data_IF_600899287987
#
_entry.id   IF_600899287987
#
_cell.length_a   1.000
_cell.length_b   1.000
_cell.length_c   1.000
_cell.angle_alpha   90.00
_cell.angle_beta   90.00
_cell.angle_gamma   90.00
#
_symmetry.space_group_name_H-M   'P 1'
#
loop_
_entity.id
_entity.type
_entity.pdbx_description
1 polymer ?
#
# COMPACT_ATOMS: atom_id res chain seq x y z
N UNK A 1 7.10 15.44 -10.03
CA UNK A 1 8.72 15.91 -9.43
C UNK A 1 9.36 14.45 -9.72
N UNK A 2 9.09 13.19 -8.22
CA UNK A 2 10.37 12.44 -8.02
C UNK A 2 10.29 11.56 -9.23
N UNK A 3 9.71 11.14 -10.41
CA UNK A 3 10.07 10.35 -11.60
C UNK A 3 11.16 11.38 -12.53
N UNK A 4 11.11 12.83 -12.45
CA UNK A 4 11.98 13.18 -13.00
C UNK A 4 13.55 13.30 -11.98
N UNK A 5 13.52 13.30 -10.70
CA UNK A 5 14.79 12.49 -9.95
C UNK A 5 15.25 11.16 -9.95
N UNK A 6 14.22 10.37 -10.30
CA UNK A 6 14.37 9.35 -10.63
C UNK A 6 14.87 8.49 -12.05
N UNK A 7 14.38 9.83 -12.95
CA UNK A 7 14.79 9.62 -14.59
C UNK A 7 16.35 10.17 -14.64
N UNK A 8 16.95 10.48 -13.73
CA UNK A 8 18.49 11.10 -13.54
C UNK A 8 18.65 10.40 -12.88
N UNK A 9 18.29 8.70 -12.62
CA UNK A 9 19.06 8.56 -11.02
C UNK A 9 19.36 9.14 -10.23
N UNK A 10 18.65 9.68 -9.65
CA UNK A 10 18.76 10.64 -7.94
C UNK A 10 17.78 9.51 -7.34
N UNK A 11 18.46 9.44 -6.12
CA UNK A 11 17.67 8.51 -5.05
C UNK A 11 18.29 9.01 -3.78
N UNK A 12 17.25 9.25 -2.72
CA UNK A 12 17.29 8.90 -1.05
C UNK A 12 17.45 8.18 -0.43
N UNK A 13 18.37 8.66 0.72
CA UNK A 13 18.62 7.83 1.39
C UNK A 13 17.47 7.95 2.73
N UNK A 14 16.18 8.82 3.14
CA UNK A 14 15.49 8.42 3.94
C UNK A 14 13.97 8.90 3.09
N UNK A 15 13.18 8.29 3.87
CA UNK A 15 11.73 8.21 3.77
C UNK A 15 10.96 9.73 3.57
N UNK A 16 11.03 10.64 4.23
CA UNK A 16 11.09 12.21 4.22
C UNK A 16 11.86 12.55 3.21
N UNK A 17 12.93 12.26 3.03
CA UNK A 17 13.74 12.99 1.98
C UNK A 17 13.07 12.94 0.53
N UNK A 18 13.22 11.23 0.23
CA UNK A 18 12.10 10.72 -0.73
C UNK A 18 10.66 11.29 -0.82
N UNK A 19 9.90 12.08 -0.13
CA UNK A 19 8.94 12.41 0.49
C UNK A 19 8.52 13.92 0.13
N UNK A 20 9.74 14.36 0.59
CA UNK A 20 9.77 16.07 0.14
C UNK A 20 10.15 15.94 -1.42
N UNK A 21 11.19 14.84 -1.81
CA UNK A 21 11.32 14.97 -3.34
C UNK A 21 9.56 14.78 -3.87
N UNK A 22 9.10 14.32 -3.63
CA UNK A 22 7.59 13.73 -4.41
C UNK A 22 6.67 15.62 -4.22
N UNK A 23 6.75 16.14 -3.39
CA UNK A 23 6.17 17.32 -3.06
C UNK A 23 6.71 18.31 -2.01
N UNK A 24 7.72 18.49 -1.95
CA UNK A 24 8.31 19.53 -1.04
C UNK A 24 8.08 19.35 0.22
N UNK A 25 8.13 20.65 0.94
CA UNK A 25 7.83 20.59 2.69
C UNK A 25 6.31 20.29 2.65
N UNK A 26 5.34 21.12 1.86
CA UNK A 26 3.82 20.37 1.66
C UNK A 26 3.28 18.95 2.03
N UNK A 27 4.33 18.24 1.44
CA UNK A 27 4.12 16.67 1.60
C UNK A 27 4.53 16.22 2.95
N UNK A 28 5.31 16.68 3.21
CA UNK A 28 6.50 16.29 4.92
C UNK A 28 5.31 17.24 6.02
N UNK A 29 4.95 17.79 5.45
CA UNK A 29 4.01 18.67 6.39
C UNK A 29 2.59 17.69 6.82
N UNK A 30 2.39 17.22 5.49
CA UNK A 30 1.16 16.45 5.59
C UNK A 30 1.28 15.17 6.66
N UNK A 31 2.25 14.79 6.43
CA UNK A 31 2.14 13.36 7.83
C UNK A 31 2.34 14.15 9.30
N UNK A 32 1.96 15.58 9.81
CA UNK A 32 2.02 16.06 11.05
C UNK A 32 0.61 16.81 11.45
N UNK A 33 -0.32 16.58 10.26
CA UNK A 33 -1.77 16.82 10.74
C UNK A 33 -2.52 15.87 9.72
N UNK A 34 -4.26 15.87 10.31
CA UNK A 34 -4.69 15.32 9.69
C UNK A 34 -5.48 15.55 8.72
N UNK A 35 -6.48 14.95 7.72
CA UNK A 35 -6.90 15.46 6.63
C UNK A 35 -8.13 16.23 7.16
N UNK A 36 -8.70 16.10 8.03
CA UNK A 36 -9.73 16.65 8.30
C UNK A 36 -9.42 18.31 8.66
N UNK A 37 -8.09 18.43 9.64
CA UNK A 37 -7.39 19.78 9.63
C UNK A 37 -7.00 20.55 8.36
N UNK A 38 -6.86 19.67 7.79
CA UNK A 38 -5.84 20.35 6.24
C UNK A 38 -7.01 20.60 5.38
N UNK A 39 -8.01 19.68 5.18
CA UNK A 39 -9.20 20.40 4.19
C UNK A 39 -9.92 21.42 5.45
N UNK A 40 -10.24 21.68 6.20
CA UNK A 40 -10.59 22.62 6.86
C UNK A 40 -10.00 24.06 7.11
N UNK A 41 -8.47 23.92 6.93
CA UNK A 41 -7.62 25.11 6.83
C UNK A 41 -7.48 25.30 5.50
N UNK A 42 -7.89 24.43 4.64
CA UNK A 42 -7.80 24.79 2.98
C UNK A 42 -9.60 25.33 2.64
N UNK A 43 -10.23 25.67 3.82
CA UNK A 43 -11.86 25.88 3.60
C UNK A 43 -13.39 25.15 3.20
N UNK A 44 -12.87 23.91 3.51
CA UNK A 44 -13.95 22.52 2.61
C UNK A 44 -14.75 22.64 4.14
N UNK A 45 -15.82 23.02 4.14
CA UNK A 45 -16.99 22.66 5.36
C UNK A 45 -17.04 20.89 5.73
N UNK A 46 -17.10 20.86 7.16
CA UNK A 46 -17.04 19.84 8.04
C UNK A 46 -18.46 19.04 7.27
N UNK A 47 -19.12 19.39 6.42
CA UNK A 47 -20.10 18.21 5.74
C UNK A 47 -19.09 18.15 4.65
N UNK A 48 -18.74 18.74 4.02
CA UNK A 48 -18.11 17.90 3.12
C UNK A 48 -17.44 17.17 3.43
N UNK A 49 -16.30 17.26 4.34
CA UNK A 49 -15.41 16.06 5.07
C UNK A 49 -16.03 14.67 5.37
N UNK A 50 -17.11 15.06 6.31
CA UNK A 50 -18.30 13.73 6.45
C UNK A 50 -18.76 12.99 5.49
N UNK A 51 -19.17 13.86 4.30
CA UNK A 51 -20.25 13.28 3.22
C UNK A 51 -19.36 12.98 2.52
N UNK A 52 -18.17 13.46 1.95
CA UNK A 52 -17.44 13.44 0.96
C UNK A 52 -16.02 12.52 0.94
N UNK A 53 -15.50 13.21 2.03
CA UNK A 53 -13.83 12.53 2.28
C UNK A 53 -14.10 11.47 2.71
N UNK A 54 -14.56 11.25 4.34
CA UNK A 54 -14.74 10.36 5.01
C UNK A 54 -15.27 8.93 4.29
N UNK A 55 -16.46 8.79 3.18
CA UNK A 55 -16.82 7.86 2.76
C UNK A 55 -15.69 7.13 1.86
N UNK A 56 -14.78 8.35 1.38
CA UNK A 56 -13.41 7.46 0.30
C UNK A 56 -12.23 7.26 1.05
N UNK A 57 -12.26 7.77 2.19
CA UNK A 57 -11.76 7.28 3.56
C UNK A 57 -11.46 5.93 3.98
N UNK A 58 -12.86 5.74 4.05
CA UNK A 58 -12.83 4.26 4.52
C UNK A 58 -12.78 3.53 3.68
N UNK A 59 -13.47 3.20 2.26
CA UNK A 59 -13.71 2.57 1.60
C UNK A 59 -11.94 2.09 1.16
N UNK A 60 -11.14 3.04 0.52
CA UNK A 60 -9.79 2.89 0.53
C UNK A 60 -8.79 2.69 1.62
N UNK A 61 -8.88 2.80 3.00
CA UNK A 61 -8.44 3.09 3.81
C UNK A 61 -8.75 2.07 5.14
N UNK A 62 -10.16 2.08 5.01
CA UNK A 62 -10.94 1.40 6.49
C UNK A 62 -10.88 2.60 7.77
N UNK A 63 -10.57 3.60 7.47
CA UNK A 63 -9.90 4.47 8.66
C UNK A 63 -10.64 5.90 8.32
N UNK A 64 -11.28 6.77 9.14
CA UNK A 64 -11.87 7.99 9.23
C UNK A 64 -11.26 9.21 8.77
N UNK A 65 -11.51 10.53 8.92
CA UNK A 65 -10.64 11.61 8.56
C UNK A 65 -9.59 12.19 9.68
N UNK A 66 -9.60 11.47 11.06
CA UNK A 66 -8.77 11.69 11.57
C UNK A 66 -7.46 11.55 11.37
N UNK A 67 -6.80 10.70 10.30
CA UNK A 67 -5.30 10.17 10.29
C UNK A 67 -5.12 11.39 9.34
N UNK A 68 -3.46 11.03 8.85
CA UNK A 68 -2.70 11.45 8.40
C UNK A 68 -2.73 12.49 6.95
N UNK A 69 -3.03 14.07 6.56
CA UNK A 69 -3.39 14.75 5.38
C UNK A 69 -2.53 13.96 3.61
N UNK A 70 -1.47 13.29 4.44
CA UNK A 70 -1.20 12.03 3.17
C UNK A 70 -1.27 11.38 2.96
N UNK A 71 -2.10 10.22 3.71
CA UNK A 71 -3.14 9.39 3.08
C UNK A 71 -4.34 9.63 2.84
N UNK A 72 -5.08 10.71 3.46
CA UNK A 72 -6.17 11.68 2.57
C UNK A 72 -5.65 11.93 1.59
N UNK A 73 -4.95 12.93 0.75
CA UNK A 73 -4.40 13.44 -0.28
C UNK A 73 -4.41 11.79 -1.51
N UNK A 74 -3.89 10.81 -0.95
CA UNK A 74 -3.52 9.53 -1.68
C UNK A 74 -5.20 8.94 -1.87
N UNK A 75 -5.70 8.82 -0.55
CA UNK A 75 -7.04 8.29 -0.63
C UNK A 75 -8.12 9.22 -1.69
N UNK A 76 -7.81 10.74 -1.67
CA UNK A 76 -8.84 11.34 -2.83
C UNK A 76 -8.28 11.28 -4.17
N UNK A 77 -7.09 11.20 -4.29
CA UNK A 77 -6.44 10.60 -5.70
C UNK A 77 -7.12 9.38 -6.40
N UNK A 78 -7.79 8.56 -5.38
CA UNK A 78 -8.29 7.34 -5.98
C UNK A 78 -9.87 7.12 -6.00
N UNK A 79 -10.21 8.50 -6.37
CA UNK A 79 -12.06 9.10 -5.90
C UNK A 79 -11.88 9.56 -7.90
N UNK A 80 -10.98 10.03 -8.14
CA UNK A 80 -10.71 10.40 -9.80
C UNK A 80 -10.87 9.72 -10.56
N UNK A 81 -11.13 10.09 -12.06
CA UNK A 81 -12.25 9.48 -12.96
C UNK A 81 -10.98 8.65 -13.93
N UNK A 82 -9.62 9.32 -13.88
CA UNK A 82 -8.88 8.85 -15.30
C UNK A 82 -8.20 7.34 -14.27
N UNK A 83 -8.82 6.89 -13.31
CA UNK A 83 -8.34 5.18 -13.50
C UNK A 83 -8.16 4.40 -14.27
N UNK A 84 -7.18 3.59 -13.80
CA UNK A 84 -6.77 2.77 -14.99
C UNK A 84 -6.71 1.13 -14.44
N UNK A 85 -6.87 0.14 -14.90
CA UNK A 85 -6.40 -1.50 -14.36
C UNK A 85 -6.00 -1.70 -15.94
N UNK A 86 -5.11 -3.04 -15.34
CA UNK A 86 -4.37 -3.98 -16.20
C UNK A 86 -5.44 -4.73 -17.03
N UNK A 87 -5.29 -4.94 -18.22
CA UNK A 87 -6.29 -6.31 -18.92
C UNK A 87 -5.80 -7.39 -18.27
N UNK A 88 -7.09 -7.95 -18.06
CA UNK A 88 -6.59 -9.59 -17.07
C UNK A 88 -5.98 -9.39 -15.81
N UNK A 89 -5.78 -8.24 -15.16
CA UNK A 89 -6.02 -7.93 -14.03
C UNK A 89 -4.67 -7.43 -13.16
N UNK A 90 -4.89 -6.46 -12.00
CA UNK A 90 -3.47 -5.83 -11.15
C UNK A 90 -2.41 -6.61 -11.43
N UNK A 91 -3.00 -8.53 -10.91
CA UNK A 91 -1.87 -9.37 -10.65
C UNK A 91 -0.74 -9.72 -11.26
N UNK A 92 -1.53 -9.25 -12.95
CA UNK A 92 0.16 -9.28 -13.68
C UNK A 92 1.19 -8.03 -13.61
N UNK A 93 1.24 -7.28 -13.12
CA UNK A 93 2.28 -6.16 -12.74
C UNK A 93 3.57 -6.78 -12.13
N UNK A 94 3.10 -7.36 -11.21
CA UNK A 94 3.80 -8.52 -10.56
C UNK A 94 4.77 -9.29 -11.19
N UNK A 95 3.91 -10.46 -11.45
CA UNK A 95 4.53 -11.48 -12.72
C UNK A 95 5.19 -10.73 -14.05
N UNK A 96 4.74 -9.85 -14.59
CA UNK A 96 5.09 -9.20 -15.51
C UNK A 96 6.93 -8.84 -14.93
N UNK A 97 6.89 -8.25 -13.62
CA UNK A 97 7.67 -7.64 -12.76
C UNK A 97 8.92 -8.71 -13.16
N UNK A 98 8.75 -9.64 -12.57
CA UNK A 98 9.49 -10.72 -12.04
C UNK A 98 10.49 -11.28 -12.94
N UNK A 99 9.39 -11.14 -14.28
CA UNK A 99 10.23 -12.35 -15.85
C UNK A 99 10.55 -11.19 -16.21
N UNK A 100 10.75 -9.69 -16.17
CA UNK A 100 11.47 -8.89 -17.25
C UNK A 100 12.86 -8.65 -16.09
N UNK A 101 12.29 -8.58 -15.20
CA UNK A 101 13.73 -8.55 -13.87
C UNK A 101 14.40 -10.15 -14.26
N UNK A 102 14.29 -10.84 -14.67
CA UNK A 102 14.71 -12.28 -14.97
C UNK A 102 15.22 -12.80 -13.50
N UNK A 103 13.88 -12.45 -12.50
CA UNK A 103 14.76 -12.93 -11.19
C UNK A 103 13.71 -14.22 -11.09
N UNK A 104 15.19 -14.81 -10.05
CA UNK A 104 15.14 -16.34 -9.56
C UNK A 104 14.04 -15.78 -8.31
N UNK A 105 12.60 -16.60 -8.34
CA UNK A 105 11.89 -16.75 -7.32
C UNK A 105 12.03 -17.94 -6.49
N UNK A 106 12.57 -17.60 -4.96
CA UNK A 106 12.16 -18.90 -4.25
C UNK A 106 11.37 -18.62 -3.52
N UNK A 107 9.89 -19.86 -3.44
CA UNK A 107 9.11 -20.05 -2.66
C UNK A 107 9.46 -20.00 -1.36
N UNK A 108 9.19 -19.04 -0.53
CA UNK A 108 9.73 -19.40 0.96
C UNK A 108 9.32 -18.25 1.78
N UNK A 109 9.53 -18.61 3.28
CA UNK A 109 9.26 -17.34 4.26
C UNK A 109 10.82 -17.03 4.94
N UNK A 110 11.35 -15.84 5.10
CA UNK A 110 12.38 -15.48 5.86
C UNK A 110 11.96 -15.38 6.82
N UNK A 111 13.19 -16.05 7.67
CA UNK A 111 13.14 -16.29 9.16
C UNK A 111 14.11 -15.36 10.15
N UNK A 112 15.05 -15.21 9.28
CA UNK A 112 16.38 -14.52 9.91
C UNK A 112 17.03 -13.88 8.85
N UNK A 113 17.81 -12.59 8.99
CA UNK A 113 18.90 -12.17 8.66
C UNK A 113 20.25 -12.19 9.49
N UNK A 114 21.26 -12.44 9.28
CA UNK A 114 22.46 -12.26 10.11
C UNK A 114 23.38 -11.78 9.10
N UNK A 115 24.32 -10.34 9.78
CA UNK A 115 25.63 -10.15 8.66
C UNK A 115 26.65 -11.09 8.86
N UNK A 116 27.06 -11.45 7.99
CA UNK A 116 28.47 -12.41 8.17
C UNK A 116 29.64 -11.51 7.38
N UNK A 117 30.69 -11.49 7.85
CA UNK A 117 31.94 -11.04 7.44
C UNK A 117 33.20 -12.12 6.59
N UNK A 118 33.22 -11.87 5.29
CA UNK A 118 34.42 -12.62 4.74
C UNK A 118 35.43 -12.09 4.65
N UNK A 119 36.45 -12.43 5.44
CA UNK A 119 38.42 -11.99 4.99
C UNK A 119 38.30 -11.99 3.78
N UNK A 120 38.90 -10.94 3.08
CA UNK A 120 39.62 -11.13 1.80
C UNK A 120 41.21 -11.26 1.42
N UNK A 121 41.86 -11.85 0.87
CA UNK A 121 43.51 -11.85 1.07
C UNK A 121 43.87 -10.84 0.83
N UNK A 122 43.84 -10.12 -0.10
CA UNK A 122 44.29 -8.42 0.00
C UNK A 122 42.99 -7.45 -0.24
N UNK A 123 42.76 -6.64 0.54
CA UNK A 123 41.71 -5.76 0.73
C UNK A 123 40.47 -5.88 2.04
N UNK A 124 39.90 -4.71 1.91
CA UNK A 124 38.41 -4.82 3.15
C UNK A 124 37.95 -5.97 3.61
N UNK A 125 37.65 -6.55 4.65
CA UNK A 125 36.66 -7.63 4.70
C UNK A 125 35.09 -7.15 3.66
N UNK A 126 34.55 -8.35 3.23
CA UNK A 126 33.11 -8.29 2.75
C UNK A 126 32.51 -8.32 3.78
N UNK A 127 31.50 -7.60 4.25
CA UNK A 127 29.80 -7.53 4.56
C UNK A 127 28.98 -8.04 3.84
N UNK A 128 28.42 -9.59 3.96
CA UNK A 128 27.62 -10.37 3.07
C UNK A 128 26.38 -10.36 4.30
N UNK A 129 25.12 -11.27 3.75
CA UNK A 129 23.56 -11.53 5.12
C UNK A 129 23.81 -12.78 4.37
N UNK A 130 23.92 -13.52 5.47
CA UNK A 130 23.33 -14.60 5.10
C UNK A 130 21.31 -14.79 5.94
N UNK A 131 20.83 -15.23 4.92
CA UNK A 131 19.34 -15.17 5.24
C UNK A 131 19.30 -16.92 5.55
N UNK A 132 18.09 -17.47 6.18
CA UNK A 132 17.49 -18.26 6.51
C UNK A 132 16.32 -17.99 6.19
N UNK A 133 15.74 -18.80 5.58
CA UNK A 133 14.29 -19.08 5.25
C UNK A 133 13.66 -20.25 4.85
N UNK A 134 12.29 -20.42 4.95
CA UNK A 134 11.67 -21.99 5.13
C UNK A 134 11.28 -22.44 3.89
N UNK A 135 11.32 -23.16 2.93
CA UNK A 135 10.87 -23.75 1.82
C UNK A 135 10.19 -24.28 1.86
N UNK A 136 9.10 -25.41 1.32
CA UNK A 136 8.28 -26.55 1.21
C UNK A 136 9.05 -27.94 1.54
N UNK A 137 10.43 -27.94 0.86
CA UNK A 137 11.30 -28.84 1.21
C UNK A 137 12.49 -28.67 2.46
N UNK A 138 11.53 -27.46 3.39
CA UNK A 138 12.35 -27.49 4.76
C UNK A 138 13.48 -26.15 4.91
N UNK A 139 13.75 -26.11 5.95
CA UNK A 139 14.92 -25.11 6.57
C UNK A 139 16.12 -24.88 5.76
N UNK A 140 16.12 -23.85 4.59
CA UNK A 140 17.41 -23.65 4.57
C UNK A 140 18.34 -22.19 4.37
N UNK A 141 19.17 -21.83 3.83
CA UNK A 141 19.45 -20.37 3.41
C UNK A 141 20.76 -20.12 2.63
N UNK A 142 20.45 -19.16 2.32
CA UNK A 142 21.74 -18.32 1.43
C UNK A 142 22.25 -16.93 1.57
N UNK A 143 23.66 -16.46 0.91
CA UNK A 143 24.36 -15.42 1.26
C UNK A 143 24.15 -14.52 0.25
N UNK A 144 23.53 -13.15 0.23
CA UNK A 144 23.43 -12.11 -0.29
C UNK A 144 24.75 -10.56 0.11
N UNK A 145 24.75 -9.89 -1.20
CA UNK A 145 25.83 -8.74 -0.97
C UNK A 145 24.79 -7.49 -0.36
N UNK A 146 23.53 -7.64 -1.02
CA UNK A 146 22.55 -6.57 -0.76
C UNK A 146 21.38 -7.27 -0.64
N UNK A 147 21.03 -6.85 0.74
CA UNK A 147 19.10 -7.05 1.20
C UNK A 147 18.28 -6.00 0.67
N UNK A 148 16.89 -6.27 0.22
CA UNK A 148 16.21 -5.28 0.20
C UNK A 148 14.74 -5.78 1.01
N UNK A 149 14.02 -5.37 1.92
CA UNK A 149 12.83 -5.67 2.65
C UNK A 149 12.08 -5.18 1.96
N UNK A 150 10.96 -5.89 1.41
CA UNK A 150 9.67 -5.89 0.59
C UNK A 150 8.96 -6.04 1.19
N UNK A 151 8.48 -6.43 2.87
CA UNK A 151 7.69 -6.96 3.90
C UNK A 151 7.36 -5.98 4.64
N UNK A 152 6.18 -5.45 5.52
CA UNK A 152 5.79 -4.64 6.26
C UNK A 152 6.65 -5.41 7.70
N UNK A 153 7.61 -5.18 8.14
CA UNK A 153 8.41 -5.65 9.50
C UNK A 153 7.24 -5.32 10.76
N UNK A 154 7.08 -6.06 11.48
CA UNK A 154 6.09 -5.99 12.27
C UNK A 154 5.37 -7.72 13.25
N UNK A 155 4.97 -7.13 13.86
CA UNK A 155 4.22 -8.62 14.89
C UNK A 155 2.93 -8.98 13.84
N UNK A 156 2.69 -10.25 13.43
CA UNK A 156 1.83 -10.67 12.51
C UNK A 156 1.53 -10.66 11.40
N UNK A 157 3.19 -9.53 11.08
CA UNK A 157 3.65 -9.04 9.43
C UNK A 157 4.58 -9.86 9.12
N UNK A 158 5.85 -9.49 8.25
CA UNK A 158 7.08 -10.28 8.29
C UNK A 158 7.81 -10.51 9.87
N UNK A 159 7.83 -11.38 10.20
CA UNK A 159 8.30 -12.32 11.51
C UNK A 159 9.90 -12.32 11.09
N UNK A 160 10.97 -11.00 10.59
CA UNK A 160 12.05 -11.55 10.67
C UNK A 160 13.34 -11.07 11.55
N UNK A 161 13.71 -12.14 12.22
CA UNK A 161 14.74 -11.98 13.55
C UNK A 161 15.92 -11.55 12.93
N UNK A 162 16.40 -10.46 13.13
CA UNK A 162 17.71 -9.36 12.51
C UNK A 162 18.89 -9.88 13.99
N UNK A 163 20.06 -10.96 13.76
CA UNK A 163 20.42 -11.96 14.13
C UNK A 163 22.12 -11.08 14.26
N UNK A 164 22.88 -10.76 15.49
CA UNK A 164 24.38 -10.40 15.38
C UNK A 164 24.77 -9.12 14.44
N UNK A 165 23.43 -7.79 14.95
CA UNK A 165 23.71 -6.75 14.43
C UNK A 165 23.90 -5.74 15.68
N UNK A 166 25.19 -5.12 14.79
CA UNK A 166 25.77 -3.94 16.12
C UNK A 166 25.81 -2.81 14.99
N UNK A 167 25.14 -1.44 16.05
CA UNK A 167 24.09 -1.83 16.50
C UNK A 167 22.63 -2.50 16.64
N UNK A 168 21.88 -2.83 17.45
CA UNK A 168 20.61 -3.91 16.95
C UNK A 168 19.88 -2.95 15.97
N UNK A 169 18.92 -3.75 15.02
CA UNK A 169 17.80 -3.57 14.36
C UNK A 169 16.91 -3.15 15.40
N UNK A 170 16.14 -1.86 15.11
CA UNK A 170 14.93 -1.39 15.86
C UNK A 170 13.40 -2.42 15.88
N UNK A 171 13.30 -2.36 16.53
CA UNK A 171 11.53 -3.05 16.60
C UNK A 171 10.94 -1.96 15.98
N UNK A 172 10.03 -2.35 14.84
CA UNK A 172 8.67 -1.17 14.00
C UNK A 172 7.51 -1.70 14.81
N UNK A 173 6.64 -1.51 15.60
CA UNK A 173 5.50 -1.80 16.69
C UNK A 173 4.53 -1.78 15.19
N UNK A 174 4.91 -0.78 14.10
CA UNK A 174 3.79 -1.03 12.65
C UNK A 174 1.96 -1.61 12.97
N UNK A 175 1.55 -0.79 14.00
CA UNK A 175 0.15 -1.26 14.00
C UNK A 175 -0.59 -1.30 12.75
N UNK A 176 -0.92 -2.99 11.75
CA UNK A 176 -1.66 -2.73 10.78
C UNK A 176 -3.32 -2.84 11.79
N UNK A 177 -4.05 -2.43 10.55
CA UNK A 177 -5.52 -2.72 10.72
C UNK A 177 -6.49 -4.22 9.79
N UNK A 178 -6.75 -5.02 9.97
CA UNK A 178 -7.72 -6.07 9.22
C UNK A 178 -8.40 -5.23 8.91
N UNK A 179 -8.48 -6.11 7.42
CA UNK A 179 -9.67 -5.59 6.30
C UNK A 179 -9.83 -6.94 5.48
N UNK A 180 -11.55 -7.09 5.56
CA UNK A 180 -11.64 -8.45 4.95
C UNK A 180 -12.65 -7.73 3.53
N UNK A 181 -12.25 -8.42 2.57
CA UNK A 181 -13.12 -8.08 1.26
C UNK A 181 -13.76 -9.18 1.23
N UNK A 182 -14.99 -9.09 0.87
CA UNK A 182 -16.16 -10.64 1.00
C UNK A 182 -16.51 -10.14 -0.75
N UNK A 183 -16.93 -11.57 -1.42
CA UNK A 183 -17.25 -11.18 -2.66
C UNK A 183 -18.86 -12.28 -2.41
N UNK A 184 -19.86 -11.58 -2.94
CA UNK A 184 -20.92 -12.36 -2.99
C UNK A 184 -21.41 -12.31 -4.58
N UNK A 185 -21.81 -13.55 -5.09
CA UNK A 185 -22.78 -13.60 -6.30
C UNK A 185 -23.77 -13.90 -5.74
N UNK A 186 -24.87 -12.75 -5.59
CA UNK A 186 -26.14 -12.66 -5.15
C UNK A 186 -27.02 -11.81 -5.51
N UNK A 187 -27.90 -11.68 -4.53
CA UNK A 187 -29.20 -10.82 -5.09
C UNK A 187 -29.18 -10.00 -3.50
N UNK A 188 -29.08 -8.27 -3.90
CA UNK A 188 -29.06 -7.56 -3.19
C UNK A 188 -30.49 -6.94 -2.10
N UNK A 189 -30.54 -7.03 -0.80
CA UNK A 189 -31.68 -6.57 -0.32
C UNK A 189 -31.91 -5.13 -0.35
N UNK A 190 -32.53 -4.38 -1.33
CA UNK A 190 -32.51 -3.29 -1.28
C UNK A 190 -33.41 -2.61 -0.32
N UNK A 191 -34.43 -2.95 0.43
CA UNK A 191 -34.98 -2.72 1.81
C UNK A 191 -33.85 -2.34 2.93
N UNK A 192 -33.23 -3.34 3.08
CA UNK A 192 -32.29 -2.89 3.75
C UNK A 192 -31.11 -1.26 3.86
N UNK A 193 -31.61 -0.71 2.45
CA UNK A 193 -30.98 0.50 1.95
C UNK A 193 -31.91 1.22 1.94
N UNK A 194 -33.27 1.55 2.18
CA UNK A 194 -34.14 2.18 2.21
C UNK A 194 -35.11 2.00 1.19
N UNK A 195 -35.09 1.28 0.08
CA UNK A 195 -35.37 1.03 -1.08
C UNK A 195 -36.55 0.36 -1.10
N UNK A 196 -37.85 0.42 -0.97
CA UNK A 196 -39.15 -0.60 -0.76
C UNK A 196 -39.13 -1.50 -2.35
N UNK A 197 -39.07 -0.60 -3.17
CA UNK A 197 -39.08 -1.21 -4.67
C UNK A 197 -37.66 -1.76 -4.82
N UNK A 198 -37.29 -3.20 -5.45
CA UNK A 198 -35.79 -2.99 -5.71
C UNK A 198 -35.51 -2.52 -6.85
N UNK A 199 -36.41 -2.20 -8.18
CA UNK A 199 -36.38 -1.71 -9.55
C UNK A 199 -36.39 -0.40 -9.43
N UNK A 200 -36.55 0.58 -8.81
CA UNK A 200 -35.90 1.80 -8.14
C UNK A 200 -34.40 1.90 -7.93
N UNK A 201 -33.70 0.58 -7.55
CA UNK A 201 -32.37 0.61 -6.74
C UNK A 201 -31.22 0.37 -8.54
N UNK A 202 -30.74 1.78 -8.40
CA UNK A 202 -29.68 2.06 -9.48
C UNK A 202 -28.45 2.18 -8.80
N UNK A 203 -27.96 1.86 -7.80
CA UNK A 203 -26.66 1.89 -7.07
C UNK A 203 -25.74 0.82 -7.49
N UNK A 204 -24.44 1.17 -8.01
CA UNK A 204 -23.47 0.10 -8.35
C UNK A 204 -22.33 0.76 -7.54
N UNK A 205 -22.52 1.54 -6.17
CA UNK A 205 -21.66 1.26 -4.90
C UNK A 205 -22.27 2.14 -4.01
N UNK A 206 -21.97 1.63 -2.77
CA UNK A 206 -22.25 2.69 -1.47
C UNK A 206 -21.20 2.69 -0.45
N UNK A 207 -20.97 3.68 0.04
CA UNK A 207 -19.73 3.84 0.71
C UNK A 207 -20.50 4.38 1.99
N UNK A 208 -19.98 3.98 3.15
CA UNK A 208 -20.23 4.93 4.54
C UNK A 208 -19.79 5.85 5.39
N UNK A 209 -20.17 6.91 5.78
CA UNK A 209 -19.91 7.64 6.99
C UNK A 209 -18.91 6.81 7.79
N UNK A 210 -18.19 7.75 8.85
CA UNK A 210 -17.78 7.28 10.36
C UNK A 210 -19.36 7.32 11.04
N UNK A 211 -19.17 5.64 11.35
CA UNK A 211 -20.62 5.50 12.32
C UNK A 211 -19.80 3.79 13.09
N UNK A 212 -19.56 4.15 14.34
CA UNK A 212 -19.44 2.62 15.04
C UNK A 212 -19.72 1.33 14.38
N UNK A 213 -21.51 1.84 14.90
CA UNK A 213 -22.21 0.23 14.40
C UNK A 213 -22.64 -0.21 12.99
N UNK A 214 -21.88 0.59 12.17
CA UNK A 214 -21.87 0.13 10.71
C UNK A 214 -20.97 -1.20 10.68
N UNK A 215 -21.22 -2.51 10.18
CA UNK A 215 -20.39 -3.76 10.27
C UNK A 215 -19.79 -3.94 8.55
N UNK A 216 -19.97 -2.41 7.85
CA UNK A 216 -19.56 -2.40 6.58
C UNK A 216 -18.68 -1.25 6.56
N UNK A 217 -18.05 -0.88 5.43
CA UNK A 217 -17.03 0.33 5.39
C UNK A 217 -17.14 0.63 3.75
N UNK A 218 -17.96 -0.84 2.73
CA UNK A 218 -18.60 -0.16 1.55
C UNK A 218 -19.21 -1.30 0.83
N UNK A 219 -20.40 -1.23 0.11
CA UNK A 219 -20.33 -2.37 -0.46
C UNK A 219 -20.36 -1.54 -2.42
N UNK A 220 -20.40 -2.90 -3.44
CA UNK A 220 -20.38 -2.69 -4.69
C UNK A 220 -19.66 -3.40 -5.60
N UNK A 221 -20.89 -3.06 -6.44
CA UNK A 221 -20.49 -4.21 -7.82
C UNK A 221 -18.98 -4.31 -8.75
N UNK A 222 -18.65 -6.01 -8.69
CA UNK A 222 -17.31 -6.10 -9.54
C UNK A 222 -17.54 -6.70 -10.63
N UNK A 223 -17.18 -6.80 -11.62
CA UNK A 223 -16.94 -6.68 -13.08
C UNK A 223 -15.54 -7.76 -13.46
N UNK A 224 -15.56 -8.37 -14.10
CA UNK A 224 -14.41 -9.07 -14.79
C UNK A 224 -13.29 -8.21 -15.64
N UNK A 225 -11.93 -8.31 -15.18
CA UNK A 225 -10.91 -7.42 -15.84
C UNK A 225 -10.43 -8.17 -16.84
N UNK A 226 -11.19 -7.61 -18.15
CA UNK A 226 -10.88 -8.31 -19.69
C UNK A 226 -11.72 -7.93 -20.57
N UNK A 227 -13.12 -7.50 -19.94
CA UNK A 227 -13.94 -6.93 -21.24
C UNK A 227 -13.83 -6.09 -21.65
N UNK A 228 -13.75 -5.83 -23.16
CA UNK A 228 -13.55 -4.67 -23.71
C UNK A 228 -14.37 -3.51 -23.00
N UNK A 229 -14.10 -2.12 -22.69
CA UNK A 229 -14.71 -0.61 -22.28
C UNK A 229 -15.58 -0.86 -21.71
N UNK A 230 -16.16 -0.66 -20.30
CA UNK A 230 -16.94 0.54 -19.91
C UNK A 230 -18.43 -0.49 -20.10
N UNK A 231 -18.79 -1.97 -20.18
CA UNK A 231 -19.71 -2.56 -19.91
C UNK A 231 -20.03 -2.26 -18.74
N UNK A 232 -21.10 -1.27 -18.38
CA UNK A 232 -21.82 -1.22 -17.34
C UNK A 232 -22.52 -2.93 -17.17
N UNK A 233 -22.42 -3.67 -16.21
CA UNK A 233 -23.15 -4.91 -16.27
C UNK A 233 -24.64 -5.33 -16.50
N UNK A 234 -24.28 -5.80 -17.69
CA UNK A 234 -25.07 -5.79 -18.43
C UNK A 234 -26.48 -6.75 -17.95
N UNK A 235 -26.35 -6.81 -16.73
CA UNK A 235 -27.90 -7.21 -16.06
C UNK A 235 -28.88 -6.42 -16.24
N UNK A 236 -29.48 -6.00 -17.76
CA UNK A 236 -30.36 -5.18 -18.02
C UNK A 236 -31.78 -5.59 -17.06
N UNK A 237 -31.78 -6.54 -16.86
CA UNK A 237 -32.97 -7.94 -16.70
C UNK A 237 -33.30 -7.93 -14.31
N UNK A 238 -32.19 -7.47 -14.07
CA UNK A 238 -32.24 -7.31 -12.38
C UNK A 238 -30.65 -6.57 -12.16
N UNK A 239 -30.93 -5.19 -11.55
CA UNK A 239 -29.89 -4.42 -10.98
C UNK A 239 -29.44 -4.99 -9.46
N UNK A 240 -30.01 -5.88 -8.88
CA UNK A 240 -29.97 -6.64 -7.67
C UNK A 240 -28.92 -7.68 -7.54
N UNK A 241 -28.73 -8.03 -8.46
CA UNK A 241 -28.02 -9.18 -8.65
C UNK A 241 -27.16 -9.06 -9.30
N UNK A 242 -25.75 -9.33 -8.99
CA UNK A 242 -24.35 -9.39 -8.94
C UNK A 242 -23.34 -9.98 -8.53
N UNK A 243 -21.86 -10.08 -9.06
CA UNK A 243 -20.75 -10.28 -7.85
C UNK A 243 -20.56 -8.96 -7.02
N UNK A 244 -21.30 -9.18 -5.70
CA UNK A 244 -20.99 -7.98 -4.92
C UNK A 244 -19.86 -8.64 -3.83
N UNK A 245 -19.10 -6.89 -3.90
CA UNK A 245 -17.68 -6.83 -3.21
C UNK A 245 -18.14 -5.38 -2.13
N UNK A 246 -17.95 -6.33 -0.62
CA UNK A 246 -18.45 -5.76 0.70
C UNK A 246 -16.91 -5.72 1.22
N UNK A 247 -16.43 -4.90 1.48
CA UNK A 247 -15.23 -4.23 2.54
C UNK A 247 -15.99 -4.36 3.96
N UNK A 248 -15.17 -4.66 4.73
CA UNK A 248 -15.45 -4.76 6.47
C UNK A 248 -14.37 -4.58 7.50
N UNK A 249 -14.31 -4.49 8.62
CA UNK A 249 -13.76 -4.40 9.65
C UNK A 249 -12.99 -6.74 9.89
N UNK A 250 -14.69 -7.07 9.89
CA UNK A 250 -14.18 -8.57 10.62
C UNK A 250 -15.31 -8.99 9.16
N UNK A 251 -14.66 -10.60 9.52
CA UNK A 251 -15.42 -11.49 8.57
C UNK A 251 -16.94 -11.53 8.62
N UNK A 252 -17.64 -11.28 7.44
CA UNK A 252 -19.60 -10.97 7.66
C UNK A 252 -20.07 -12.04 8.27
N UNK A 253 -20.73 -12.13 9.33
CA UNK A 253 -21.72 -13.16 10.37
C UNK A 253 -22.70 -13.25 9.35
N UNK A 254 -23.65 -14.36 9.37
CA UNK A 254 -24.83 -15.03 8.71
C UNK A 254 -26.11 -14.44 8.51
N UNK A 255 -25.74 -13.77 9.82
CA UNK A 255 -26.81 -12.72 10.23
C UNK A 255 -26.57 -11.14 9.13
N UNK A 256 -25.10 -10.93 8.94
CA UNK A 256 -25.05 -10.01 8.45
C UNK A 256 -24.87 -9.93 6.68
N UNK A 257 -24.81 -11.32 6.37
CA UNK A 257 -25.23 -11.73 5.20
C UNK A 257 -27.04 -11.70 4.76
N UNK A 258 -27.84 -12.03 5.39
CA UNK A 258 -29.00 -11.90 5.57
C UNK A 258 -29.87 -10.51 5.43
N UNK A 259 -29.16 -9.69 6.48
CA UNK A 259 -29.13 -8.77 6.69
C UNK A 259 -28.86 -7.91 4.68
N UNK A 260 -27.64 -7.73 3.91
CA UNK A 260 -27.40 -7.45 2.88
C UNK A 260 -28.15 -8.26 1.36
N UNK A 261 -28.37 -9.17 1.45
CA UNK A 261 -28.42 -10.06 0.69
C UNK A 261 -30.29 -10.83 0.71
N UNK A 262 -30.92 -11.08 -0.04
CA UNK A 262 -31.92 -12.11 0.23
C UNK A 262 -31.75 -13.35 -0.74
N UNK A 263 -30.55 -13.64 -0.93
CA UNK A 263 -30.54 -14.66 -1.53
C UNK A 263 -29.06 -14.66 -2.52
N UNK A 264 -28.11 -15.41 -2.49
CA UNK A 264 -26.74 -15.58 -2.62
C UNK A 264 -26.69 -17.35 -3.33
N UNK A 265 -25.42 -17.50 -4.24
CA UNK A 265 -25.13 -18.56 -4.36
C UNK A 265 -23.72 -18.68 -3.91
N UNK A 266 -22.51 -17.73 -3.58
CA UNK A 266 -21.56 -18.22 -3.39
C UNK A 266 -20.92 -16.86 -2.37
N UNK A 267 -20.09 -17.15 -1.59
CA UNK A 267 -19.65 -16.08 -0.93
C UNK A 267 -17.91 -16.45 -0.81
N UNK A 268 -17.27 -15.47 -0.80
CA UNK A 268 -15.63 -15.92 -1.04
C UNK A 268 -15.43 -14.50 0.09
N UNK A 269 -14.72 -14.73 1.20
CA UNK A 269 -13.70 -14.09 1.76
C UNK A 269 -12.19 -14.17 1.76
N UNK A 270 -11.87 -12.89 1.85
CA UNK A 270 -10.12 -12.56 1.72
C UNK A 270 -10.18 -11.38 3.15
N UNK A 271 -9.22 -12.17 3.51
CA UNK A 271 -8.71 -11.12 4.74
C UNK A 271 -7.17 -11.12 4.93
N UNK A 272 -6.85 -9.95 5.24
CA UNK A 272 -5.58 -9.27 5.11
C UNK A 272 -5.89 -8.45 6.28
N UNK A 273 -4.33 -8.02 6.50
CA UNK A 273 -3.79 -6.43 7.25
C UNK A 273 -3.03 -6.11 6.13
N UNK A 274 -4.12 -5.09 5.25
CA UNK A 274 -4.07 -4.50 4.25
C UNK A 274 -3.31 -2.75 4.57
N UNK A 275 -3.50 -2.11 5.96
CA UNK A 275 -2.98 -0.44 6.07
C UNK A 275 -2.41 -0.38 6.99
N UNK A 276 -1.45 0.42 7.54
CA UNK A 276 -1.52 0.49 9.02
C UNK A 276 -2.39 1.58 9.31
N UNK A 277 -2.63 1.44 10.80
CA UNK A 277 -3.27 2.11 11.24
C UNK A 277 -2.30 4.11 11.90
N UNK A 278 -3.22 4.40 11.16
CA UNK A 278 -2.13 6.05 11.18
C UNK A 278 -2.77 6.85 11.89
N UNK A 279 -1.96 8.07 12.26
CA UNK A 279 -2.26 8.55 13.58
C UNK A 279 -1.32 9.97 13.03
N UNK A 280 -1.67 11.32 13.10
CA UNK A 280 -0.56 12.71 13.25
C UNK A 280 0.00 12.73 14.80
N UNK A 281 1.28 12.89 14.84
CA UNK A 281 2.33 13.13 13.82
C UNK A 281 3.05 11.41 13.68
N UNK A 282 3.40 11.38 12.65
CA UNK A 282 4.04 10.03 11.84
C UNK A 282 5.45 10.37 11.45
N UNK A 283 6.09 9.44 11.88
CA UNK A 283 7.39 9.05 11.22
C UNK A 283 7.88 7.58 10.64
N UNK A 284 8.10 7.94 9.36
CA UNK A 284 8.69 6.77 8.61
C UNK A 284 9.77 5.77 9.67
N UNK A 285 9.55 4.80 9.46
CA UNK A 285 10.79 3.69 9.42
C UNK A 285 11.77 4.27 8.65
N UNK A 286 13.00 4.13 9.19
CA UNK A 286 14.27 4.50 8.32
C UNK A 286 14.68 3.30 6.86
N UNK A 287 14.85 3.71 5.86
CA UNK A 287 15.00 3.29 4.86
C UNK A 287 16.19 2.67 4.72
N UNK A 288 17.30 3.17 5.23
CA UNK A 288 18.33 2.33 5.28
C UNK A 288 18.59 1.66 7.23
N UNK A 289 18.53 0.73 6.99
CA UNK A 289 18.96 -0.30 8.21
C UNK A 289 20.45 -0.51 8.60
N UNK A 290 21.16 -1.05 7.77
CA UNK A 290 22.07 -1.47 7.99
C UNK A 290 22.87 -1.44 6.13
N UNK A 291 24.42 -0.99 6.29
CA UNK A 291 25.15 -0.91 4.93
C UNK A 291 24.72 -2.02 3.92
N UNK A 292 23.88 -1.83 2.49
CA UNK A 292 23.50 -2.49 2.23
C UNK A 292 22.41 -3.38 2.32
N UNK A 293 21.71 -2.97 3.61
CA UNK A 293 20.53 -3.61 4.20
C UNK A 293 19.33 -2.48 4.33
N UNK A 294 18.27 -2.61 3.36
CA UNK A 294 17.16 -1.58 2.94
C UNK A 294 15.81 -2.03 3.58
N UNK A 295 14.91 -1.63 3.80
CA UNK A 295 13.48 -1.20 4.31
C UNK A 295 12.65 -0.28 3.25
N UNK A 296 12.31 -0.75 2.48
CA UNK A 296 10.96 -0.07 1.59
C UNK A 296 9.86 -0.11 1.89
N UNK A 297 9.36 -0.87 2.71
CA UNK A 297 7.93 -1.11 3.47
C UNK A 297 8.43 0.07 4.28
N UNK A 298 8.66 0.48 4.91
CA UNK A 298 9.19 2.28 5.71
C UNK A 298 8.05 3.07 5.05
N UNK A 299 8.12 3.20 4.02
CA UNK A 299 7.36 4.51 3.33
C UNK A 299 5.64 4.00 3.40
N UNK A 300 5.07 2.71 3.27
CA UNK A 300 4.28 3.01 4.02
C UNK A 300 3.01 3.10 4.98
N UNK A 301 4.21 3.46 5.90
CA UNK A 301 3.82 5.11 6.64
C UNK A 301 3.24 6.53 6.44
N UNK A 302 3.72 6.58 5.68
CA UNK A 302 3.90 7.69 4.77
C UNK A 302 2.03 7.94 4.27
N UNK A 303 2.05 6.64 3.41
CA UNK A 303 0.48 5.88 3.14
C UNK A 303 0.89 4.69 2.21
N UNK A 304 0.12 3.66 2.38
CA UNK A 304 0.40 2.45 1.35
C UNK A 304 -0.48 2.46 0.65
N UNK A 305 0.06 2.46 -0.66
CA UNK A 305 -0.30 2.54 -2.26
C UNK A 305 0.38 1.90 -3.26
N UNK A 306 0.00 1.16 -4.25
CA UNK A 306 0.83 0.49 -5.24
C UNK A 306 2.15 1.45 -5.82
N UNK A 307 1.35 2.53 -6.18
CA UNK A 307 1.92 3.49 -6.77
C UNK A 307 3.73 3.93 -5.66
N UNK A 308 3.57 3.94 -4.27
CA UNK A 308 4.70 4.51 -3.19
C UNK A 308 5.35 3.50 -3.21
N UNK A 309 4.73 2.15 -3.28
CA UNK A 309 5.86 1.02 -3.04
C UNK A 309 6.48 0.74 -4.12
N UNK A 310 6.42 1.46 -5.86
CA UNK A 310 6.64 1.55 -6.90
C UNK A 310 7.82 2.40 -6.91
N UNK A 311 7.81 3.73 -6.24
CA UNK A 311 8.01 4.45 -6.20
C UNK A 311 9.12 4.71 -5.10
N UNK A 312 9.24 4.00 -4.11
CA UNK A 312 10.02 2.91 -2.50
C UNK A 312 10.93 2.44 -3.12
N UNK A 313 10.31 1.39 -4.56
CA UNK A 313 11.63 0.45 -4.62
C UNK A 313 12.50 0.98 -5.73
N UNK A 314 12.21 1.43 -6.67
CA UNK A 314 12.97 2.27 -7.59
C UNK A 314 14.12 3.31 -6.86
N UNK A 315 13.60 4.00 -5.71
CA UNK A 315 14.55 4.36 -5.08
C UNK A 315 15.47 3.54 -4.13
N UNK A 316 15.03 2.53 -3.63
CA UNK A 316 16.12 1.86 -3.11
C UNK A 316 17.07 0.59 -3.79
N UNK A 317 16.60 0.75 -5.31
CA UNK A 317 17.32 -0.04 -6.50
C UNK A 317 18.08 0.98 -6.96
N UNK A 318 18.20 2.14 -6.79
CA UNK A 318 19.39 3.42 -7.50
C UNK A 318 20.12 3.84 -5.89
N UNK A 319 20.13 3.74 -4.87
CA UNK A 319 20.38 4.11 -3.63
C UNK A 319 21.27 3.39 -3.57
N UNK A 320 20.82 1.37 -3.33
CA UNK A 320 21.62 -0.07 -3.69
C UNK A 320 22.51 0.44 -4.64
N UNK A 321 22.53 0.90 -5.97
CA UNK A 321 23.50 1.03 -7.27
C UNK A 321 24.18 2.26 -6.69
N UNK A 322 24.27 3.34 -6.36
CA UNK A 322 24.72 4.74 -6.53
C UNK A 322 26.24 4.20 -5.06
N UNK A 323 25.42 3.72 -4.25
CA UNK A 323 26.01 3.32 -2.99
C UNK A 323 27.05 2.15 -3.46
N UNK A 324 27.05 1.05 -3.95
CA UNK A 324 27.75 0.14 -4.54
C UNK A 324 29.18 0.80 -5.74
N UNK A 325 28.78 1.75 -6.37
CA UNK A 325 29.46 2.36 -7.37
C UNK A 325 30.42 3.52 -6.74
N UNK A 326 29.87 3.99 -5.45
CA UNK A 326 30.60 4.66 -5.11
C UNK A 326 30.44 6.33 -5.45
N UNK A 327 28.99 6.62 -5.84
CA UNK A 327 28.22 7.38 -6.76
C UNK A 327 27.60 8.39 -5.51
N UNK A 328 28.37 9.14 -4.45
CA UNK A 328 27.54 10.22 -3.80
C UNK A 328 26.68 11.34 -4.14
N UNK A 329 27.49 11.95 -5.82
CA UNK A 329 26.50 12.69 -6.01
C UNK A 329 25.16 12.22 -6.31
N UNK A 330 24.75 11.66 -6.65
CA UNK A 330 23.27 11.28 -6.83
C UNK A 330 22.53 11.03 -6.10
N UNK A 331 22.93 11.48 -4.59
CA UNK A 331 22.35 10.98 -3.50
C UNK A 331 21.65 12.04 -2.91
N UNK A 332 20.62 11.67 -2.59
CA UNK A 332 20.11 13.17 -1.55
C UNK A 332 19.96 15.01 -2.55
N UNK A 333 19.93 14.71 -3.43
CA UNK A 333 19.87 15.66 -4.49
C UNK A 333 18.20 16.53 -4.10
N UNK A 334 18.85 18.19 -3.72
CA UNK A 334 17.91 18.70 -3.59
C UNK A 334 17.75 19.72 -4.61
N UNK A 335 16.74 20.72 -5.01
CA UNK A 335 16.02 21.74 -5.98
C UNK A 335 16.81 20.66 -7.82
N UNK A 336 16.61 20.17 -8.23
CA UNK A 336 16.83 19.57 -9.56
C UNK A 336 16.50 20.40 -10.59
N UNK A 337 15.30 21.19 -10.16
CA UNK A 337 14.50 21.92 -11.43
C UNK A 337 15.87 23.07 -11.52
N UNK A 338 16.29 23.91 -10.27
CA UNK A 338 17.20 24.70 -10.59
C UNK A 338 18.68 24.32 -11.18
N UNK A 339 18.58 22.52 -10.94
CA UNK A 339 19.90 22.54 -11.58
C UNK A 339 20.02 21.89 -12.77
N UNK A 340 18.91 21.62 -13.44
CA UNK A 340 18.58 21.39 -14.65
C UNK A 340 18.69 22.83 -15.67
N UNK A 341 18.29 23.95 -14.97
CA UNK A 341 18.01 24.73 -15.34
C UNK A 341 19.43 25.23 -15.79
N UNK A 342 20.56 25.52 -14.90
CA UNK A 342 21.66 25.54 -14.81
C UNK A 342 22.80 25.01 -15.95
N UNK A 343 22.25 23.70 -15.98
CA UNK A 343 23.31 22.43 -16.75
C UNK A 343 22.64 22.35 -18.30
N UNK A 344 21.61 23.07 -18.68
CA UNK A 344 20.90 22.87 -20.27
C UNK A 344 21.11 24.98 -20.57
#
# INVERSE_FOLDING_TARGET
RIYRYQAHDYAFSSNEGLLHALGGEDFTRMLNQSIDEALQRAGFSQKFINEVVCPAMRVNYGQGVNINSFVGAVSLAGVDSGLWSVKGGNKLVCTGLLYAAKAELIHGDVISIEPKTRPRPSGDPVNLYHLTYNTTAGLTGDTYDIVVIAAPLGPKLANITFKNFHPPIPEFPNPYHQTVATFIHGRLNTSFFGYRDPSSFHLASIFTTENPNLFINSLGVVSPVGEEKGGKPTHQDDPTLAVWKVFSREELTKEQLDLLFTSYHSVEAKTWWAYPRYSPPEKCPPLVLHRHLYYLNGLERAASAAELSAVAAKNAALLAFHRWQGNQHSLDQQDLQEKLKTEL
#
